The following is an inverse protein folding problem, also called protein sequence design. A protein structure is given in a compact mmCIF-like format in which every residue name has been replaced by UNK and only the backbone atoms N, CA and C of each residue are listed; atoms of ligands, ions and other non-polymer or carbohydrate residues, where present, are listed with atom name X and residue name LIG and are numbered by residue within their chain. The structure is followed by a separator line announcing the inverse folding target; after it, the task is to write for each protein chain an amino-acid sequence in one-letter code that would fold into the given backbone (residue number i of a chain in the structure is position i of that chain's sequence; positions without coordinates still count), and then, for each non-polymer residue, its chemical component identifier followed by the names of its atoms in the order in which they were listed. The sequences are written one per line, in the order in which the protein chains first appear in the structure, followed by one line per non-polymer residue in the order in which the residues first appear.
data_IF_888215486375
#
_entry.id   IF_888215486375
#
_cell.length_a   1.000
_cell.length_b   1.000
_cell.length_c   1.000
_cell.angle_alpha   90.00
_cell.angle_beta   90.00
_cell.angle_gamma   90.00
#
_symmetry.space_group_name_H-M   'P 1'
#
loop_
_entity.id
_entity.type
_entity.pdbx_description
1 polymer ?
#
# COMPACT_ATOMS: atom_id res chain seq x y z
N UNK A 1 -80.32 104.51 68.22
CA UNK A 1 -79.68 103.51 68.68
C UNK A 1 -80.26 102.02 68.07
N UNK A 2 -81.31 101.83 67.68
CA UNK A 2 -81.37 100.44 66.61
C UNK A 2 -80.71 100.23 65.30
N UNK A 3 -80.68 101.53 64.19
CA UNK A 3 -79.38 101.54 63.12
C UNK A 3 -78.13 101.53 63.42
N UNK A 4 -77.39 101.83 64.49
CA UNK A 4 -76.15 101.79 64.85
C UNK A 4 -75.81 100.59 65.08
N UNK A 5 -76.79 99.70 65.68
CA UNK A 5 -76.25 98.10 66.39
C UNK A 5 -76.79 97.62 64.64
N UNK A 6 -77.73 97.60 64.02
CA UNK A 6 -77.96 96.64 62.79
C UNK A 6 -76.53 97.38 62.02
N UNK A 7 -76.26 98.22 62.02
CA UNK A 7 -75.02 98.56 60.94
C UNK A 7 -73.73 97.79 61.34
N UNK A 8 -73.20 97.55 62.72
CA UNK A 8 -72.34 97.26 63.33
C UNK A 8 -72.41 95.85 63.39
N UNK A 9 -73.62 95.38 63.13
CA UNK A 9 -73.42 93.75 63.00
C UNK A 9 -73.42 93.35 61.73
N UNK A 10 -74.06 94.06 60.46
CA UNK A 10 -74.13 93.82 59.12
C UNK A 10 -72.12 94.28 58.95
N UNK A 11 -71.51 95.10 59.43
CA UNK A 11 -69.76 95.36 59.14
C UNK A 11 -69.36 94.21 59.86
N UNK A 12 -69.61 93.35 60.41
CA UNK A 12 -69.21 92.36 61.51
C UNK A 12 -69.02 91.25 61.05
N UNK A 13 -70.42 90.94 60.05
CA UNK A 13 -70.84 89.37 59.33
C UNK A 13 -70.01 89.98 58.43
N UNK A 14 -70.01 91.00 57.69
CA UNK A 14 -69.19 91.20 56.30
C UNK A 14 -67.51 91.03 56.68
N UNK A 15 -66.93 91.60 58.00
CA UNK A 15 -65.57 91.33 58.02
C UNK A 15 -65.62 89.33 58.68
N UNK A 16 -66.42 89.17 58.69
CA UNK A 16 -66.40 87.69 59.34
C UNK A 16 -66.31 87.03 58.01
N UNK A 17 -67.55 87.08 57.08
CA UNK A 17 -67.48 86.60 55.27
C UNK A 17 -66.31 86.61 54.87
N UNK A 18 -65.29 88.07 54.70
CA UNK A 18 -63.91 88.82 54.27
C UNK A 18 -62.85 87.36 54.79
N UNK A 19 -62.80 87.15 55.97
CA UNK A 19 -61.98 86.18 56.55
C UNK A 19 -61.94 84.68 56.69
N UNK A 20 -63.56 84.51 56.62
CA UNK A 20 -63.67 83.16 55.56
C UNK A 20 -63.47 83.46 54.40
N UNK A 21 -63.77 83.94 53.29
CA UNK A 21 -63.68 83.66 51.88
C UNK A 21 -61.80 83.74 51.78
N UNK A 22 -61.05 84.57 52.61
CA UNK A 22 -59.78 84.78 52.54
C UNK A 22 -59.32 83.35 53.01
N UNK A 23 -59.26 82.97 54.27
CA UNK A 23 -58.96 81.73 54.68
C UNK A 23 -59.26 80.53 53.62
N UNK A 24 -60.72 80.45 53.16
CA UNK A 24 -60.95 79.56 52.01
C UNK A 24 -60.04 79.86 50.81
N UNK A 25 -59.50 80.81 49.82
CA UNK A 25 -58.88 81.56 49.04
C UNK A 25 -57.71 80.79 49.57
N UNK A 26 -56.91 81.10 50.65
CA UNK A 26 -55.62 80.46 51.36
C UNK A 26 -55.30 79.06 51.23
N UNK A 27 -56.30 78.27 51.63
CA UNK A 27 -56.03 76.76 51.41
C UNK A 27 -56.77 76.45 50.41
N UNK A 28 -57.64 77.28 49.53
CA UNK A 28 -57.41 76.96 47.73
C UNK A 28 -55.71 76.94 46.99
N UNK A 29 -55.62 78.19 47.33
CA UNK A 29 -53.70 77.99 47.10
C UNK A 29 -53.11 77.29 47.41
N UNK A 30 -52.87 76.99 48.97
CA UNK A 30 -52.23 76.07 49.60
C UNK A 30 -51.77 74.34 49.16
N UNK A 31 -53.48 74.30 48.76
CA UNK A 31 -54.07 72.48 48.56
C UNK A 31 -53.68 72.36 46.72
N UNK A 32 -53.79 73.63 46.08
CA UNK A 32 -53.52 73.57 44.68
C UNK A 32 -51.96 73.58 44.26
N UNK A 33 -51.09 74.52 45.03
CA UNK A 33 -49.71 74.34 45.05
C UNK A 33 -49.14 73.00 45.87
N UNK A 34 -49.65 72.33 47.16
CA UNK A 34 -49.59 71.23 47.14
C UNK A 34 -49.51 69.95 45.90
N UNK A 35 -50.51 69.98 45.45
CA UNK A 35 -50.93 69.17 44.15
C UNK A 35 -50.28 69.17 43.01
N UNK A 36 -49.73 70.34 42.72
CA UNK A 36 -48.61 70.71 41.27
C UNK A 36 -47.81 70.59 41.95
N UNK A 37 -47.14 70.50 43.37
CA UNK A 37 -45.85 70.16 43.02
C UNK A 37 -45.98 68.56 43.55
N UNK A 38 -46.98 67.52 44.32
CA UNK A 38 -46.70 66.36 44.21
C UNK A 38 -46.56 65.87 43.19
N UNK A 39 -47.44 66.31 41.88
CA UNK A 39 -48.20 65.49 40.46
C UNK A 39 -46.47 66.05 39.57
N UNK A 40 -45.27 67.07 40.00
CA UNK A 40 -44.09 67.30 39.58
C UNK A 40 -43.67 66.55 40.03
N UNK A 41 -42.84 65.80 41.40
CA UNK A 41 -42.59 65.41 42.16
C UNK A 41 -42.52 63.67 41.60
N UNK A 42 -44.00 63.33 41.38
CA UNK A 42 -44.60 62.03 40.92
C UNK A 42 -43.89 61.92 39.25
N UNK A 43 -43.98 63.17 38.55
CA UNK A 43 -43.69 63.24 37.25
C UNK A 43 -41.96 62.77 37.06
N UNK A 44 -41.37 63.41 37.99
CA UNK A 44 -39.72 63.24 37.77
C UNK A 44 -39.14 61.98 38.37
N UNK A 45 -40.04 61.01 39.53
CA UNK A 45 -40.17 59.89 39.66
C UNK A 45 -39.75 58.57 38.67
N UNK A 46 -41.07 59.18 38.08
CA UNK A 46 -41.83 58.34 36.81
C UNK A 46 -40.58 58.80 35.65
N UNK A 47 -39.73 59.27 35.40
CA UNK A 47 -39.01 60.14 34.85
C UNK A 47 -37.70 59.67 34.55
N UNK A 48 -37.26 59.06 36.37
CA UNK A 48 -36.39 58.51 36.52
C UNK A 48 -36.05 57.40 36.35
N UNK A 49 -37.32 56.86 37.31
CA UNK A 49 -37.63 55.12 36.96
C UNK A 49 -37.58 54.42 35.82
N UNK A 50 -38.25 55.44 34.76
CA UNK A 50 -38.11 54.90 33.38
C UNK A 50 -36.21 55.00 33.02
N UNK A 51 -35.75 55.69 32.99
CA UNK A 51 -34.63 56.29 32.07
C UNK A 51 -33.64 55.35 32.93
N UNK A 52 -33.57 54.92 34.26
CA UNK A 52 -33.02 53.70 35.03
C UNK A 52 -33.20 52.74 34.23
N UNK A 53 -34.76 52.26 34.14
CA UNK A 53 -35.03 51.00 34.07
C UNK A 53 -34.51 50.87 32.09
N UNK A 54 -34.48 51.89 31.62
CA UNK A 54 -34.55 51.84 29.88
C UNK A 54 -32.80 51.74 29.90
N UNK A 55 -31.21 52.35 31.05
CA UNK A 55 -30.58 52.27 30.51
C UNK A 55 -30.43 50.74 31.33
N UNK A 56 -30.73 50.24 32.24
CA UNK A 56 -30.07 48.75 32.79
C UNK A 56 -30.83 47.74 31.69
N UNK A 57 -31.93 47.88 31.22
CA UNK A 57 -32.52 46.83 29.90
C UNK A 57 -31.38 47.22 28.67
N UNK A 58 -30.88 48.29 28.23
CA UNK A 58 -30.08 48.65 27.42
C UNK A 58 -28.47 47.94 27.66
N UNK A 59 -27.96 48.01 28.96
CA UNK A 59 -26.60 46.96 29.41
C UNK A 59 -26.96 46.07 29.05
N UNK A 60 -28.09 45.51 29.89
CA UNK A 60 -28.50 43.80 29.58
C UNK A 60 -28.52 43.60 27.96
N UNK A 61 -28.44 44.21 27.26
CA UNK A 61 -29.03 43.75 25.89
C UNK A 61 -27.33 43.71 25.54
N UNK A 62 -27.16 44.46 25.10
CA UNK A 62 -25.15 45.08 25.08
C UNK A 62 -24.54 44.35 25.44
N UNK A 63 -24.72 43.36 27.26
CA UNK A 63 -23.71 42.77 27.13
C UNK A 63 -23.70 41.08 26.75
N UNK A 64 -25.29 41.05 26.78
CA UNK A 64 -25.96 39.89 26.32
C UNK A 64 -25.41 39.60 24.41
N UNK A 65 -25.59 40.60 23.98
CA UNK A 65 -25.41 40.40 22.77
C UNK A 65 -23.67 40.25 22.51
N UNK A 66 -22.80 41.06 23.30
CA UNK A 66 -21.69 40.80 23.56
C UNK A 66 -21.16 39.34 23.75
N UNK A 67 -21.81 38.80 24.82
CA UNK A 67 -21.42 37.19 25.30
C UNK A 67 -21.83 36.49 24.25
N UNK A 68 -22.50 37.03 23.52
CA UNK A 68 -23.36 35.50 22.39
C UNK A 68 -22.09 35.95 21.07
N UNK A 69 -21.64 37.06 20.64
CA UNK A 69 -20.83 37.49 19.45
C UNK A 69 -19.77 36.52 20.08
N UNK A 70 -19.13 37.10 21.68
CA UNK A 70 -17.52 36.16 21.87
C UNK A 70 -17.76 34.84 21.90
N UNK A 71 -19.16 34.13 21.97
CA UNK A 71 -19.42 32.51 21.91
C UNK A 71 -19.15 32.28 20.66
N UNK A 72 -19.59 32.95 19.68
CA UNK A 72 -20.02 32.61 18.61
C UNK A 72 -18.22 32.49 17.68
N UNK A 73 -17.64 33.65 17.96
CA UNK A 73 -16.49 33.91 17.40
C UNK A 73 -15.13 32.97 18.17
N UNK A 74 -15.69 32.26 19.44
CA UNK A 74 -15.13 31.45 20.53
C UNK A 74 -14.98 29.08 19.53
N UNK A 75 -16.41 29.68 19.12
CA UNK A 75 -16.98 28.12 18.55
C UNK A 75 -16.57 28.07 17.27
N UNK A 76 -16.57 29.31 16.42
CA UNK A 76 -16.19 29.18 15.11
C UNK A 76 -14.92 28.98 15.38
N UNK A 77 -13.86 29.41 15.72
CA UNK A 77 -11.98 29.36 15.73
C UNK A 77 -12.15 27.86 16.49
N UNK A 78 -12.97 26.98 17.42
CA UNK A 78 -12.56 26.03 17.57
C UNK A 78 -13.20 25.14 16.80
N UNK A 79 -13.91 25.55 15.91
CA UNK A 79 -14.35 24.34 14.67
C UNK A 79 -13.31 24.24 13.55
N UNK A 80 -12.69 25.46 13.43
CA UNK A 80 -11.67 25.91 12.55
C UNK A 80 -10.61 24.79 13.10
N UNK A 81 -10.04 24.97 14.17
CA UNK A 81 -9.20 24.67 14.80
C UNK A 81 -9.14 22.73 14.61
N UNK A 82 -10.05 22.51 14.76
CA UNK A 82 -10.86 21.27 14.92
C UNK A 82 -10.75 20.30 13.39
N UNK A 83 -11.35 20.73 12.31
CA UNK A 83 -11.01 20.92 11.08
C UNK A 83 -9.59 20.83 11.17
N UNK A 84 -8.88 21.46 11.50
CA UNK A 84 -7.43 21.33 11.22
C UNK A 84 -6.64 20.12 11.49
N UNK A 85 -7.32 20.21 12.94
CA UNK A 85 -6.72 18.29 13.62
C UNK A 85 -7.03 17.34 12.81
N UNK A 86 -8.41 17.60 12.02
CA UNK A 86 -8.83 16.08 11.31
C UNK A 86 -8.37 16.38 10.01
N UNK A 87 -8.07 17.56 9.19
CA UNK A 87 -6.94 17.09 8.15
C UNK A 87 -5.81 16.74 8.54
N UNK A 88 -5.32 17.10 9.65
CA UNK A 88 -3.66 16.30 10.10
C UNK A 88 -3.80 15.16 10.04
N UNK A 89 -4.82 14.89 11.26
CA UNK A 89 -4.96 12.96 11.31
C UNK A 89 -5.14 12.34 10.04
N UNK A 90 -5.86 12.97 9.42
CA UNK A 90 -6.38 12.25 7.95
C UNK A 90 -4.70 12.22 7.10
N UNK A 91 -4.23 13.17 6.86
CA UNK A 91 -3.14 12.86 6.13
C UNK A 91 -1.92 11.98 6.72
N UNK A 92 -1.76 11.97 8.23
CA UNK A 92 -1.58 11.00 9.02
C UNK A 92 -1.81 9.25 8.25
N UNK A 93 -2.63 9.38 8.57
CA UNK A 93 -3.41 8.07 8.30
C UNK A 93 -3.23 7.65 6.95
N UNK A 94 -3.08 8.40 6.03
CA UNK A 94 -2.96 8.26 4.28
C UNK A 94 -1.30 7.65 4.48
N UNK A 95 -0.38 8.69 4.98
CA UNK A 95 1.19 8.43 5.28
C UNK A 95 1.19 7.02 6.22
N UNK A 96 0.95 6.26 6.80
CA UNK A 96 0.68 5.76 7.79
C UNK A 96 0.09 4.74 7.16
N UNK A 97 -0.51 4.19 6.45
CA UNK A 97 -1.18 3.37 5.30
C UNK A 97 -0.41 3.15 4.16
N UNK A 98 0.10 3.98 3.66
CA UNK A 98 1.18 4.08 2.84
C UNK A 98 2.82 3.66 2.84
N UNK A 99 3.28 3.91 4.67
CA UNK A 99 4.33 2.93 4.77
C UNK A 99 4.26 2.17 4.81
N UNK A 100 3.66 1.47 5.73
CA UNK A 100 3.00 0.19 6.30
C UNK A 100 2.63 -0.58 5.11
N UNK A 101 1.82 -0.61 4.05
CA UNK A 101 2.08 -1.01 2.75
C UNK A 101 3.31 -1.70 1.86
N UNK A 102 3.91 -0.53 1.69
CA UNK A 102 5.16 -0.18 1.61
C UNK A 102 5.97 -0.87 1.82
N UNK A 103 6.42 -1.21 3.56
CA UNK A 103 7.48 -1.68 4.55
C UNK A 103 6.92 -3.36 4.11
N UNK A 104 5.37 -3.58 4.55
CA UNK A 104 4.97 -5.07 4.12
C UNK A 104 5.48 -5.57 2.91
N UNK A 105 5.45 -4.89 1.70
CA UNK A 105 5.81 -5.24 0.42
C UNK A 105 7.09 -5.69 0.07
N UNK A 106 7.66 -4.49 0.45
CA UNK A 106 9.36 -4.37 0.44
C UNK A 106 9.73 -5.49 1.10
N UNK A 107 9.92 -5.88 2.62
CA UNK A 107 9.63 -6.94 3.33
C UNK A 107 9.62 -8.33 2.42
N UNK A 108 8.17 -8.59 2.10
CA UNK A 108 8.19 -9.51 1.09
C UNK A 108 8.80 -9.85 0.13
N UNK A 109 9.13 -9.00 -0.91
CA UNK A 109 10.26 -8.91 -2.16
C UNK A 109 11.12 -9.16 -1.77
N UNK A 110 11.73 -8.85 -0.38
CA UNK A 110 12.90 -9.01 0.09
C UNK A 110 13.36 -11.23 0.54
N UNK A 111 12.30 -11.13 1.12
CA UNK A 111 12.07 -12.63 1.94
C UNK A 111 12.26 -13.32 0.16
N UNK A 112 11.21 -12.91 -0.85
CA UNK A 112 11.24 -13.80 -2.01
C UNK A 112 12.61 -13.94 -3.13
N UNK A 113 13.43 -12.72 -2.97
CA UNK A 113 14.33 -12.40 -3.31
C UNK A 113 15.67 -13.71 -2.66
N UNK A 114 15.46 -13.79 -1.19
CA UNK A 114 16.32 -14.49 -0.94
C UNK A 114 15.93 -16.07 -0.99
N UNK A 115 14.89 -16.26 -0.90
CA UNK A 115 14.14 -17.53 -1.92
C UNK A 115 14.91 -18.12 -2.73
N UNK A 116 14.54 -17.01 -3.53
CA UNK A 116 15.19 -17.77 -4.76
C UNK A 116 16.03 -17.86 -5.29
N UNK A 117 17.38 -17.23 -4.27
CA UNK A 117 19.02 -17.16 -4.45
C UNK A 117 18.82 -18.42 -3.93
N UNK A 118 18.71 -19.19 -2.78
CA UNK A 118 18.85 -20.42 -1.96
C UNK A 118 18.06 -21.04 -2.94
N UNK A 119 16.98 -21.45 -3.77
CA UNK A 119 16.67 -22.02 -4.68
C UNK A 119 17.36 -22.48 -5.92
N UNK A 120 18.71 -21.21 -6.19
CA UNK A 120 19.17 -21.29 -7.23
C UNK A 120 20.81 -22.07 -7.39
N UNK A 121 20.67 -21.58 -5.72
CA UNK A 121 22.55 -22.44 -5.16
C UNK A 121 21.87 -23.57 -4.68
N UNK A 122 21.09 -24.37 -4.31
CA UNK A 122 20.20 -25.65 -4.19
C UNK A 122 20.39 -26.29 -6.14
N UNK A 123 20.03 -25.76 -6.78
CA UNK A 123 19.84 -25.96 -8.40
C UNK A 123 21.62 -26.38 -8.51
N UNK A 124 22.43 -25.03 -8.58
CA UNK A 124 24.08 -25.35 -8.85
C UNK A 124 24.35 -26.97 -7.65
N UNK A 125 23.99 -27.14 -6.56
CA UNK A 125 24.04 -28.04 -5.91
C UNK A 125 24.10 -29.34 -6.36
N UNK A 126 23.05 -29.70 -7.41
CA UNK A 126 22.12 -30.73 -7.87
C UNK A 126 21.63 -31.37 -6.90
N UNK A 127 20.79 -30.78 -6.13
CA UNK A 127 20.13 -31.27 -4.45
C UNK A 127 18.68 -31.00 -4.72
N UNK A 128 17.97 -31.97 -4.30
CA UNK A 128 16.69 -31.66 -3.67
C UNK A 128 16.53 -30.41 -3.36
N UNK A 129 15.32 -29.77 -4.32
CA UNK A 129 14.24 -28.70 -4.39
C UNK A 129 13.58 -28.57 -3.41
N UNK A 130 12.39 -29.48 -2.90
CA UNK A 130 11.39 -29.10 -1.71
C UNK A 130 11.06 -28.36 -1.26
N UNK A 131 12.45 -28.31 -0.22
CA UNK A 131 12.17 -27.08 1.02
C UNK A 131 11.68 -25.76 0.59
N UNK A 132 13.60 -25.52 -0.42
CA UNK A 132 13.19 -24.09 -1.42
C UNK A 132 12.08 -23.77 -1.85
N UNK A 133 11.63 -24.65 -2.97
CA UNK A 133 10.27 -24.41 -3.84
C UNK A 133 9.11 -23.85 -2.53
N UNK A 134 9.71 -24.91 -1.18
CA UNK A 134 8.14 -24.42 -0.42
C UNK A 134 8.50 -22.84 0.74
N UNK A 135 9.45 -23.06 0.83
CA UNK A 135 9.91 -21.25 1.58
C UNK A 135 9.70 -20.39 0.15
N UNK A 136 9.99 -20.63 -1.36
CA UNK A 136 9.86 -19.80 -2.29
C UNK A 136 8.24 -19.45 -2.53
N UNK A 137 7.28 -20.22 -2.15
CA UNK A 137 5.41 -20.10 -2.09
C UNK A 137 5.34 -19.39 -1.19
N UNK A 138 5.87 -19.37 -0.12
CA UNK A 138 5.53 -19.04 1.40
C UNK A 138 5.73 -17.34 0.98
N UNK A 139 7.22 -17.33 1.37
CA UNK A 139 7.54 -15.89 0.86
C UNK A 139 7.11 -15.04 -0.71
N UNK A 140 6.86 -15.63 -1.49
CA UNK A 140 5.80 -15.10 -2.60
C UNK A 140 4.23 -14.58 -2.04
N UNK A 141 4.02 -15.59 -1.20
CA UNK A 141 2.22 -15.20 -1.16
C UNK A 141 1.79 -16.42 -2.18
N UNK A 142 2.32 -17.40 -2.85
CA UNK A 142 1.67 -17.77 -3.87
C UNK A 142 1.58 -17.05 -4.84
N UNK A 143 2.43 -16.07 -5.51
CA UNK A 143 2.87 -15.45 -6.59
C UNK A 143 1.96 -16.47 -7.91
N UNK A 144 1.21 -16.23 -8.86
CA UNK A 144 1.16 -17.17 -9.98
C UNK A 144 2.23 -17.68 -11.14
N UNK A 145 3.08 -16.34 -11.33
CA UNK A 145 4.09 -16.66 -12.04
C UNK A 145 4.99 -17.34 -11.74
N UNK A 146 5.28 -17.46 -10.57
CA UNK A 146 6.30 -18.59 -9.60
C UNK A 146 5.55 -19.95 -9.31
N UNK A 147 4.34 -20.03 -9.24
CA UNK A 147 3.68 -20.73 -8.97
C UNK A 147 3.84 -22.17 -10.27
N UNK A 148 3.13 -21.11 -11.53
CA UNK A 148 3.02 -21.72 -12.83
C UNK A 148 4.53 -21.97 -13.11
N UNK A 149 5.53 -21.73 -12.86
CA UNK A 149 7.10 -22.09 -13.03
C UNK A 149 7.94 -23.10 -12.32
N UNK A 150 6.88 -22.88 -11.29
CA UNK A 150 7.32 -24.59 -10.37
C UNK A 150 6.81 -25.02 -10.72
N UNK A 151 5.20 -25.15 -11.53
CA UNK A 151 4.71 -26.23 -11.67
C UNK A 151 4.95 -27.23 -13.02
N UNK A 152 6.06 -26.26 -13.93
CA UNK A 152 6.22 -26.57 -14.99
C UNK A 152 7.62 -27.82 -14.80
N UNK A 153 8.01 -28.11 -13.72
CA UNK A 153 8.94 -29.00 -13.31
C UNK A 153 8.59 -30.48 -13.22
N UNK A 154 9.64 -31.30 -13.28
CA UNK A 154 9.38 -32.60 -13.51
C UNK A 154 9.39 -32.74 -11.98
N UNK A 155 8.57 -33.80 -11.44
CA UNK A 155 8.06 -34.39 -9.62
C UNK A 155 10.13 -34.88 -9.54
N UNK A 156 10.46 -35.69 -10.13
CA UNK A 156 11.75 -36.25 -10.26
C UNK A 156 12.39 -35.18 -10.32
N UNK A 157 12.64 -34.06 -10.13
CA UNK A 157 13.80 -33.12 -9.85
C UNK A 157 13.26 -32.46 -9.18
N UNK A 158 12.19 -32.32 -8.42
CA UNK A 158 11.65 -31.75 -7.47
C UNK A 158 12.45 -32.66 -5.97
N UNK A 159 11.92 -33.61 -6.42
CA UNK A 159 12.79 -34.60 -5.07
C UNK A 159 13.76 -34.99 -5.26
N UNK A 160 14.79 -35.28 -6.44
CA UNK A 160 16.03 -35.88 -6.53
C UNK A 160 16.65 -34.62 -6.40
N UNK A 161 16.30 -33.47 -7.03
CA UNK A 161 17.40 -32.56 -7.69
C UNK A 161 17.67 -33.11 -9.27
N UNK A 162 18.40 -31.69 -10.59
CA UNK A 162 18.83 -32.29 -11.67
C UNK A 162 20.36 -32.26 -11.51
N UNK A 163 21.14 -32.90 -12.00
CA UNK A 163 22.11 -32.99 -12.22
C UNK A 163 22.82 -32.15 -12.48
N UNK A 164 24.22 -31.84 -11.86
CA UNK A 164 24.85 -30.54 -12.36
C UNK A 164 25.94 -30.49 -13.74
N UNK A 165 26.29 -29.47 -14.41
CA UNK A 165 26.40 -29.08 -15.62
C UNK A 165 28.19 -30.04 -15.59
N UNK A 166 28.47 -30.48 -14.66
CA UNK A 166 30.07 -31.35 -14.40
C UNK A 166 29.68 -32.70 -14.09
N UNK A 167 28.38 -33.21 -13.43
CA UNK A 167 27.97 -34.35 -13.57
C UNK A 167 27.41 -35.13 -15.08
N UNK A 168 27.23 -33.95 -15.76
CA UNK A 168 26.31 -34.59 -17.22
C UNK A 168 27.90 -34.51 -17.95
N UNK A 169 28.63 -33.57 -18.41
CA UNK A 169 29.76 -33.91 -18.46
C UNK A 169 30.93 -34.77 -18.36
N UNK A 170 30.49 -35.97 -17.49
CA UNK A 170 31.86 -36.89 -16.74
C UNK A 170 30.48 -38.19 -17.29
N UNK A 171 29.37 -38.08 -16.98
CA UNK A 171 28.68 -38.91 -17.59
C UNK A 171 28.48 -38.84 -19.44
N UNK A 172 28.30 -37.77 -19.90
CA UNK A 172 28.19 -37.45 -21.29
C UNK A 172 29.98 -38.30 -22.26
N UNK A 173 30.81 -38.32 -21.48
CA UNK A 173 32.16 -39.13 -22.08
C UNK A 173 31.65 -40.33 -22.02
N UNK A 174 31.58 -41.30 -20.77
CA UNK A 174 30.56 -42.64 -21.03
C UNK A 174 29.69 -42.76 -22.29
N UNK A 175 28.50 -41.67 -22.39
CA UNK A 175 27.47 -42.28 -23.30
C UNK A 175 28.58 -41.84 -24.83
N UNK A 176 29.24 -41.17 -25.34
CA UNK A 176 29.65 -40.89 -25.79
C UNK A 176 30.89 -42.25 -26.47
N UNK A 177 31.29 -42.57 -25.97
CA UNK A 177 32.36 -43.97 -25.74
C UNK A 177 31.29 -45.23 -25.66
N UNK A 178 30.28 -44.95 -26.03
CA UNK A 178 29.01 -46.70 -25.45
C UNK A 178 28.22 -46.13 -27.17
N UNK A 179 28.18 -44.72 -27.39
CA UNK A 179 27.40 -44.33 -28.55
C UNK A 179 28.14 -44.35 -30.16
N UNK A 180 29.68 -44.41 -29.95
CA UNK A 180 30.42 -44.47 -31.12
C UNK A 180 30.59 -46.30 -30.64
N UNK A 181 30.78 -47.24 -29.98
CA UNK A 181 30.53 -48.33 -30.33
C UNK A 181 29.37 -48.95 -30.75
N UNK A 182 28.10 -48.29 -30.24
CA UNK A 182 26.84 -48.49 -30.85
C UNK A 182 26.65 -48.41 -32.13
N UNK A 183 27.11 -47.53 -32.48
CA UNK A 183 27.33 -46.89 -34.40
C UNK A 183 28.09 -47.46 -34.88
N UNK A 184 28.75 -48.56 -34.47
CA UNK A 184 29.99 -49.64 -35.13
C UNK A 184 28.94 -51.33 -35.56
N UNK A 185 27.74 -51.25 -34.88
CA UNK A 185 27.45 -52.49 -34.56
C UNK A 185 26.03 -51.90 -35.91
N UNK A 186 26.12 -53.12 -36.80
CA UNK A 186 25.08 -53.44 -37.70
C UNK A 186 23.63 -53.62 -37.15
N UNK A 187 22.59 -52.94 -37.60
CA UNK A 187 21.28 -53.31 -37.03
C UNK A 187 21.00 -54.57 -37.42
N UNK A 188 21.35 -55.54 -38.57
CA UNK A 188 20.83 -57.07 -38.85
C UNK A 188 22.37 -57.37 -39.37
N UNK A 189 23.00 -58.32 -38.41
CA UNK A 189 24.04 -59.17 -38.57
C UNK A 189 23.79 -60.38 -37.76
N UNK A 190 22.64 -61.42 -38.40
CA UNK A 190 23.36 -63.21 -38.01
C UNK A 190 24.55 -63.36 -38.37
N UNK A 191 24.95 -64.13 -37.81
CA UNK A 191 26.51 -64.80 -38.10
C UNK A 191 27.30 -64.50 -39.14
N UNK A 192 28.42 -63.99 -39.42
CA UNK A 192 29.49 -64.04 -40.68
C UNK A 192 29.18 -62.71 -41.52
N UNK A 193 29.85 -62.51 -41.40
CA UNK A 193 30.16 -61.44 -42.57
C UNK A 193 31.45 -59.33 -42.83
N UNK A 194 32.02 -60.10 -41.81
CA UNK A 194 33.68 -59.33 -42.66
C UNK A 194 33.16 -57.64 -42.67
N UNK A 195 34.01 -57.16 -41.48
CA UNK A 195 34.78 -54.89 -41.83
C UNK A 195 34.23 -54.87 -43.10
N UNK A 196 33.81 -54.06 -43.32
CA UNK A 196 33.94 -52.83 -44.14
C UNK A 196 34.00 -51.47 -43.35
N UNK A 197 35.29 -50.85 -43.68
CA UNK A 197 35.90 -49.57 -43.12
C UNK A 197 35.43 -49.01 -43.81
N UNK A 198 35.08 -47.26 -42.70
CA UNK A 198 35.52 -46.13 -43.54
C UNK A 198 36.01 -45.42 -42.24
N UNK A 199 37.15 -46.03 -41.71
CA UNK A 199 38.00 -45.50 -40.33
C UNK A 199 38.85 -44.23 -41.25
N UNK A 200 38.24 -43.37 -42.00
CA UNK A 200 38.35 -41.80 -42.24
C UNK A 200 38.45 -40.67 -41.87
N UNK A 201 38.21 -40.38 -40.38
CA UNK A 201 38.15 -39.24 -39.12
C UNK A 201 38.90 -39.14 -38.26
N UNK A 202 39.77 -40.23 -38.17
CA UNK A 202 40.92 -39.93 -36.46
C UNK A 202 42.20 -39.35 -36.98
N UNK A 203 42.09 -38.21 -37.30
CA UNK A 203 43.43 -37.73 -38.06
C UNK A 203 42.96 -36.36 -38.44
N UNK A 204 41.55 -35.38 -38.07
CA UNK A 204 42.15 -34.31 -38.34
C UNK A 204 41.23 -34.30 -36.48
N UNK A 205 41.87 -33.45 -35.84
CA UNK A 205 41.21 -32.48 -34.48
C UNK A 205 41.64 -31.18 -35.71
N UNK A 206 40.54 -30.75 -35.50
CA UNK A 206 40.75 -29.09 -36.08
C UNK A 206 41.24 -28.32 -34.73
N UNK A 207 41.97 -27.18 -35.04
CA UNK A 207 42.52 -26.43 -33.96
C UNK A 207 41.26 -25.57 -33.21
N UNK A 208 40.55 -26.27 -32.35
CA UNK A 208 39.47 -25.86 -31.95
C UNK A 208 37.86 -25.82 -31.66
N UNK A 209 37.27 -26.36 -32.83
CA UNK A 209 35.83 -26.73 -33.37
C UNK A 209 35.27 -28.30 -33.39
N UNK A 210 34.18 -28.31 -33.67
CA UNK A 210 32.99 -30.04 -33.64
C UNK A 210 33.38 -30.49 -35.05
N UNK A 211 33.17 -31.87 -35.02
CA UNK A 211 33.24 -32.14 -36.60
C UNK A 211 31.93 -32.48 -36.88
N UNK A 212 32.06 -31.87 -38.49
CA UNK A 212 30.88 -31.09 -39.13
C UNK A 212 30.57 -32.76 -39.83
N UNK A 213 29.37 -33.19 -40.03
CA UNK A 213 28.54 -34.16 -40.44
C UNK A 213 27.26 -35.04 -39.68
N UNK A 214 26.75 -35.41 -40.34
CA UNK A 214 25.18 -36.37 -40.03
C UNK A 214 25.71 -37.76 -38.96
N UNK A 215 26.67 -38.06 -39.16
CA UNK A 215 27.06 -39.34 -38.54
C UNK A 215 27.10 -39.46 -36.98
N UNK A 216 26.88 -40.45 -36.25
CA UNK A 216 26.80 -40.40 -34.92
C UNK A 216 27.94 -39.83 -34.70
N UNK A 217 29.08 -39.88 -34.63
CA UNK A 217 30.04 -39.12 -34.08
C UNK A 217 30.27 -37.72 -34.49
N UNK A 218 29.91 -37.41 -35.66
CA UNK A 218 29.92 -35.97 -35.90
C UNK A 218 28.83 -35.41 -34.32
N UNK A 219 27.48 -35.92 -34.63
CA UNK A 219 26.60 -35.39 -33.55
C UNK A 219 27.23 -35.67 -32.01
N UNK A 220 27.98 -36.88 -31.39
CA UNK A 220 28.45 -36.48 -30.62
C UNK A 220 29.56 -35.39 -30.13
N UNK A 221 30.36 -35.42 -31.21
CA UNK A 221 31.11 -34.32 -31.30
C UNK A 221 30.66 -32.82 -30.92
N UNK A 222 29.89 -32.93 -31.34
CA UNK A 222 28.76 -31.49 -31.82
C UNK A 222 28.39 -31.25 -30.28
N UNK A 223 27.64 -32.36 -30.03
CA UNK A 223 27.30 -32.10 -28.12
C UNK A 223 28.12 -31.95 -27.23
N UNK A 224 29.36 -32.69 -27.54
CA UNK A 224 30.39 -32.47 -26.17
C UNK A 224 30.90 -30.93 -26.63
N UNK A 225 31.08 -30.71 -27.39
CA UNK A 225 31.43 -29.25 -27.94
C UNK A 225 30.86 -27.91 -27.22
N UNK A 226 29.49 -28.23 -27.54
CA UNK A 226 27.92 -27.54 -26.62
C UNK A 226 27.89 -27.60 -24.69
N UNK A 227 28.10 -28.84 -24.91
CA UNK A 227 28.07 -29.35 -23.33
C UNK A 227 29.71 -28.51 -22.92
N UNK A 228 30.94 -28.51 -23.36
CA UNK A 228 31.89 -28.16 -22.72
C UNK A 228 31.43 -26.57 -22.59
N UNK A 229 31.24 -25.70 -23.65
CA UNK A 229 30.45 -24.53 -23.29
C UNK A 229 29.54 -24.30 -22.81
N UNK A 230 28.83 -24.83 -22.07
CA UNK A 230 27.92 -25.18 -20.83
C UNK A 230 26.43 -24.58 -21.88
N UNK A 231 26.26 -25.15 -23.03
CA UNK A 231 25.22 -24.76 -23.89
C UNK A 231 24.82 -25.95 -23.71
N UNK A 232 23.54 -26.33 -22.71
CA UNK A 232 23.05 -27.94 -22.98
C UNK A 232 21.89 -27.89 -23.49
N UNK A 233 21.24 -27.18 -24.18
CA UNK A 233 20.03 -27.25 -25.05
C UNK A 233 20.38 -27.13 -26.26
N UNK A 234 21.57 -26.75 -27.06
CA UNK A 234 22.47 -27.15 -27.82
C UNK A 234 22.56 -28.59 -27.97
N UNK A 235 23.55 -29.01 -26.64
CA UNK A 235 23.72 -29.89 -26.89
C UNK A 235 22.58 -31.62 -26.57
N UNK A 236 21.19 -30.94 -26.15
CA UNK A 236 19.85 -31.98 -26.11
C UNK A 236 20.08 -32.31 -27.52
N UNK A 237 19.90 -30.83 -28.41
CA UNK A 237 19.03 -30.99 -29.38
C UNK A 237 20.10 -31.61 -30.81
N UNK A 238 21.20 -31.50 -30.72
CA UNK A 238 22.44 -32.41 -31.63
C UNK A 238 22.09 -33.69 -31.05
N UNK A 239 22.11 -34.18 -29.69
CA UNK A 239 22.14 -35.42 -29.17
C UNK A 239 20.54 -36.06 -29.46
N UNK A 240 19.37 -35.53 -29.41
CA UNK A 240 18.10 -35.75 -30.14
C UNK A 240 17.84 -36.23 -31.74
N UNK A 241 19.78 -36.09 -32.82
CA UNK A 241 19.86 -35.95 -33.93
C UNK A 241 20.11 -37.43 -34.00
N UNK A 242 20.63 -37.99 -32.84
CA UNK A 242 20.36 -39.60 -32.94
C UNK A 242 20.03 -40.42 -33.76
N UNK A 243 20.30 -41.50 -34.19
CA UNK A 243 19.45 -42.33 -34.63
C UNK A 243 19.81 -44.10 -34.18
N UNK A 244 18.96 -45.16 -34.38
CA UNK A 244 19.51 -46.30 -34.07
C UNK A 244 19.97 -47.16 -32.74
N UNK A 245 20.93 -47.44 -32.57
CA UNK A 245 20.95 -48.15 -31.05
C UNK A 245 21.86 -46.73 -30.38
N UNK A 246 22.90 -45.60 -30.91
CA UNK A 246 23.28 -44.22 -30.68
C UNK A 246 22.05 -43.70 -29.37
N UNK A 247 21.04 -44.03 -30.34
CA UNK A 247 19.91 -43.08 -29.79
C UNK A 247 19.42 -43.57 -28.35
N UNK A 248 19.69 -45.13 -28.15
CA UNK A 248 18.96 -45.25 -27.18
C UNK A 248 19.25 -45.17 -25.94
N UNK A 249 20.76 -45.79 -26.84
CA UNK A 249 21.87 -45.55 -25.09
C UNK A 249 22.37 -44.14 -24.37
N UNK A 250 21.76 -42.70 -25.25
CA UNK A 250 22.17 -41.53 -24.62
C UNK A 250 20.41 -41.17 -24.66
N UNK A 251 19.56 -42.05 -24.35
CA UNK A 251 18.05 -41.36 -23.51
C UNK A 251 18.09 -41.42 -22.19
N UNK A 252 18.59 -42.02 -21.65
CA UNK A 252 19.05 -41.48 -20.13
C UNK A 252 19.82 -39.82 -19.78
N UNK A 253 20.97 -40.11 -20.65
CA UNK A 253 21.52 -38.86 -20.53
C UNK A 253 20.68 -37.57 -21.07
N UNK A 254 19.70 -38.02 -22.48
CA UNK A 254 19.02 -36.31 -22.61
C UNK A 254 17.99 -36.03 -21.83
N UNK A 255 17.10 -37.17 -21.04
CA UNK A 255 16.56 -37.05 -20.13
C UNK A 255 17.05 -36.35 -19.09
N UNK A 256 18.05 -36.64 -18.41
CA UNK A 256 18.37 -35.92 -17.76
C UNK A 256 19.27 -34.43 -17.95
N UNK A 257 19.73 -34.15 -19.09
CA UNK A 257 19.95 -32.84 -19.31
C UNK A 257 18.77 -32.12 -19.94
N UNK A 258 17.87 -32.76 -20.24
CA UNK A 258 16.35 -31.70 -20.25
C UNK A 258 15.72 -31.42 -18.76
N UNK A 259 16.11 -32.44 -17.29
CA UNK A 259 15.28 -32.11 -16.71
C UNK A 259 16.63 -31.01 -15.88
N UNK A 260 17.76 -30.46 -16.34
CA UNK A 260 18.37 -29.70 -15.70
C UNK A 260 18.38 -28.56 -16.45
N UNK A 261 18.54 -28.41 -17.77
CA UNK A 261 17.92 -27.51 -19.14
C UNK A 261 16.38 -26.88 -17.73
N UNK A 262 15.59 -27.81 -17.72
CA UNK A 262 13.86 -27.20 -17.48
C UNK A 262 13.87 -26.14 -15.99
N UNK A 263 14.83 -27.24 -15.01
CA UNK A 263 15.45 -26.30 -13.78
C UNK A 263 15.94 -24.69 -13.89
N UNK A 264 16.93 -24.55 -14.85
CA UNK A 264 18.38 -23.54 -15.06
C UNK A 264 17.60 -22.45 -15.57
N UNK A 265 16.15 -22.86 -16.30
CA UNK A 265 15.13 -21.93 -17.16
C UNK A 265 13.95 -21.48 -16.15
N UNK A 266 13.82 -22.19 -15.22
CA UNK A 266 12.94 -22.21 -14.39
C UNK A 266 13.24 -20.81 -13.23
N UNK A 267 14.27 -21.29 -12.73
CA UNK A 267 15.07 -20.31 -11.72
C UNK A 267 15.67 -18.89 -12.22
N UNK A 268 15.54 -19.05 -13.74
CA UNK A 268 16.30 -17.63 -14.51
C UNK A 268 15.07 -17.04 -14.35
N UNK A 269 13.81 -17.62 -14.76
CA UNK A 269 12.18 -17.21 -14.69
C UNK A 269 11.73 -16.39 -13.58
N UNK A 270 12.19 -17.28 -12.40
CA UNK A 270 12.09 -17.00 -10.97
C UNK A 270 12.53 -15.59 -11.05
N UNK A 271 14.21 -15.65 -10.78
CA UNK A 271 15.27 -14.84 -10.86
C UNK A 271 14.65 -13.16 -11.40
N UNK A 272 14.03 -13.29 -12.87
CA UNK A 272 13.47 -12.33 -14.08
C UNK A 272 12.30 -11.03 -12.68
N UNK A 273 11.51 -12.46 -12.48
CA UNK A 273 9.95 -11.47 -11.96
C UNK A 273 10.64 -10.80 -10.67
N UNK A 274 11.40 -11.84 -9.99
CA UNK A 274 12.04 -11.20 -8.68
C UNK A 274 12.42 -10.20 -8.83
N UNK A 275 13.59 -9.45 -9.67
CA UNK A 275 14.08 -8.21 -9.86
C UNK A 275 13.24 -7.41 -10.28
N UNK A 276 12.31 -8.01 -10.66
CA UNK A 276 10.99 -7.21 -11.48
C UNK A 276 10.08 -6.29 -9.95
N UNK A 277 9.96 -6.90 -9.11
CA UNK A 277 9.21 -6.98 -8.15
C UNK A 277 10.22 -6.15 -6.70
N UNK A 278 11.65 -6.20 -6.88
CA UNK A 278 12.49 -5.43 -6.48
C UNK A 278 12.51 -4.36 -7.20
N UNK A 279 12.19 -4.12 -8.60
CA UNK A 279 12.47 -2.72 -9.14
C UNK A 279 11.22 -1.97 -9.05
N UNK A 280 10.06 -2.60 -8.71
CA UNK A 280 9.09 -1.77 -8.26
C UNK A 280 8.82 -1.34 -6.35
N UNK A 281 9.44 -2.04 -5.76
CA UNK A 281 9.70 -1.60 -4.14
C UNK A 281 11.18 0.01 -4.91
N UNK A 282 11.78 0.33 -5.37
CA UNK A 282 12.62 1.15 -5.85
C UNK A 282 12.27 2.59 -6.17
#
# INVERSE_FOLDING_TARGET
RLQQEVLSRQSRDEMVALKQQYADDLARNVSQQRASLLSELQRTFDRETKAINERYTQQLRVASDKMQQTLAEEREQRLAELEKYRAELRALGTVLDSSSTYEAFSHRVHKTSMAALALSDRVEAAAPLRSEIRALREAARNDPLIDAAVKSLPQSVIEEGAPSVGQLQERFKVVKSVGHRAALVPEDSGIIGQAFGSALSLLMIPPGGPIEGTDADAVLSRAEFALKAGDIEKAIDEMKGLSGVPAQVSKDWISAAESRLAVEQTAKVIKAHVALLAASCS
#
